data_IF_166600025539
#
_entry.id   IF_166600025539
#
_cell.length_a   1.000
_cell.length_b   1.000
_cell.length_c   1.000
_cell.angle_alpha   90.00
_cell.angle_beta   90.00
_cell.angle_gamma   90.00
#
_symmetry.space_group_name_H-M   'P 1'
#
loop_
_entity.id
_entity.type
_entity.pdbx_description
1 polymer ?
#
# COMPACT_ATOMS: atom_id res chain seq x y z
N UNK A 1 3.37 11.99 -12.48
CA UNK A 1 3.22 12.58 -11.21
C UNK A 1 3.58 14.02 -11.05
N UNK A 2 5.02 13.72 -11.43
CA UNK A 2 6.16 15.02 -11.15
C UNK A 2 5.90 16.53 -12.11
N UNK A 3 4.86 16.22 -13.14
CA UNK A 3 4.73 17.77 -13.76
C UNK A 3 3.66 18.23 -13.29
N UNK A 4 3.19 17.60 -11.83
CA UNK A 4 2.06 18.57 -10.95
C UNK A 4 2.69 19.29 -9.93
N UNK A 5 1.99 20.34 -10.04
CA UNK A 5 2.30 21.26 -8.62
C UNK A 5 1.72 20.81 -7.34
N UNK A 6 2.39 20.70 -5.97
CA UNK A 6 1.59 20.19 -4.83
C UNK A 6 0.09 21.46 -4.89
N UNK A 7 0.33 22.67 -5.25
CA UNK A 7 -1.53 22.59 -5.12
C UNK A 7 -2.38 21.91 -6.12
N UNK A 8 -1.93 21.67 -7.48
CA UNK A 8 -3.15 21.11 -8.10
C UNK A 8 -3.23 20.06 -7.63
N UNK A 9 -2.45 19.03 -6.55
CA UNK A 9 -2.87 18.17 -6.29
C UNK A 9 -3.82 18.48 -4.92
N UNK A 10 -3.99 19.75 -4.18
CA UNK A 10 -4.57 19.64 -2.97
C UNK A 10 -6.02 20.92 -3.19
N UNK A 11 -5.51 21.43 -4.79
CA UNK A 11 -7.31 21.64 -4.92
C UNK A 11 -8.05 20.53 -5.73
N UNK A 12 -7.51 19.56 -5.85
CA UNK A 12 -7.86 18.18 -6.63
C UNK A 12 -8.98 17.64 -5.54
N UNK A 13 -10.72 17.73 -6.21
CA UNK A 13 -11.57 16.69 -5.13
C UNK A 13 -11.81 15.32 -5.45
N UNK A 14 -11.38 14.77 -5.02
CA UNK A 14 -11.56 13.08 -5.15
C UNK A 14 -13.14 12.79 -4.77
N UNK A 15 -13.50 11.92 -5.68
CA UNK A 15 -15.40 11.36 -5.82
C UNK A 15 -14.60 9.83 -5.63
N UNK A 16 -15.22 9.10 -5.02
CA UNK A 16 -15.40 7.44 -5.32
C UNK A 16 -16.69 7.22 -6.15
N UNK A 17 -15.97 6.35 -7.03
CA UNK A 17 -16.82 6.40 -8.58
C UNK A 17 -17.93 5.07 -8.34
N UNK A 18 -19.11 5.39 -8.30
CA UNK A 18 -20.17 4.50 -8.25
C UNK A 18 -20.29 2.95 -9.09
N UNK A 19 -19.11 2.85 -9.67
CA UNK A 19 -18.52 1.72 -10.38
C UNK A 19 -17.48 0.63 -9.26
N UNK A 20 -17.34 1.32 -8.15
CA UNK A 20 -16.85 0.98 -7.01
C UNK A 20 -17.51 -0.08 -6.06
N UNK A 21 -17.11 -1.56 -5.60
CA UNK A 21 -15.50 -1.64 -5.95
C UNK A 21 -15.10 -2.43 -7.43
N UNK A 22 -14.29 -2.05 -7.68
CA UNK A 22 -13.32 -2.25 -8.67
C UNK A 22 -12.96 -3.85 -9.06
N UNK A 23 -12.64 -4.52 -8.08
CA UNK A 23 -12.21 -5.74 -7.06
C UNK A 23 -12.58 -5.86 -6.10
N UNK A 24 -13.61 -6.84 -5.86
CA UNK A 24 -14.17 -7.79 -5.06
C UNK A 24 -13.46 -8.88 -4.52
N UNK A 25 -13.70 -9.69 -3.53
CA UNK A 25 -12.97 -11.06 -3.25
C UNK A 25 -13.24 -12.08 -4.01
N UNK A 26 -12.70 -12.49 -4.44
CA UNK A 26 -13.00 -13.69 -5.31
C UNK A 26 -12.20 -15.37 -4.86
N UNK A 27 -12.40 -16.41 -5.46
CA UNK A 27 -11.97 -17.60 -5.25
C UNK A 27 -11.88 -18.38 -3.54
N UNK A 28 -12.99 -18.10 -3.12
CA UNK A 28 -13.01 -17.96 -1.12
C UNK A 28 -12.10 -17.32 -0.39
N UNK A 29 -11.42 -16.08 -1.01
CA UNK A 29 -10.33 -14.72 -0.43
C UNK A 29 -11.79 -14.10 0.52
N UNK A 30 -11.48 -13.44 1.69
CA UNK A 30 -12.51 -12.33 2.44
C UNK A 30 -11.30 -11.16 1.74
N UNK A 31 -10.04 -10.73 1.27
CA UNK A 31 -8.77 -10.00 1.32
C UNK A 31 -8.51 -9.94 -0.22
N UNK A 32 -9.37 -8.60 -0.96
CA UNK A 32 -8.47 -7.99 -1.59
C UNK A 32 -7.76 -6.91 -1.67
N UNK A 33 -6.30 -6.56 -1.69
CA UNK A 33 -5.65 -5.33 -1.23
C UNK A 33 -4.30 -4.97 -1.40
N UNK A 34 -4.18 -3.46 -1.17
CA UNK A 34 -3.01 -2.84 -1.60
C UNK A 34 -2.48 -2.94 -2.98
N UNK A 35 -4.01 -1.90 -3.78
CA UNK A 35 -3.87 -2.10 -5.11
C UNK A 35 -2.44 -1.54 -5.47
N UNK A 36 -1.72 -1.49 -6.60
CA UNK A 36 -0.29 -1.23 -7.05
C UNK A 36 -1.02 -1.37 -8.57
N UNK A 37 -0.58 -0.22 -9.73
CA UNK A 37 -0.87 0.20 -10.65
C UNK A 37 0.12 0.71 -11.53
N UNK A 38 0.08 -0.34 -13.00
CA UNK A 38 1.03 0.68 -14.57
C UNK A 38 -0.40 1.18 -14.92
N UNK A 39 0.11 2.05 -15.49
CA UNK A 39 -1.41 2.79 -16.82
C UNK A 39 -0.72 2.25 -18.11
N UNK A 40 -1.38 2.35 -18.74
CA UNK A 40 -0.87 2.51 -20.86
C UNK A 40 0.31 2.73 -20.75
N UNK A 41 0.72 3.94 -20.23
CA UNK A 41 1.63 4.85 -20.74
C UNK A 41 3.06 4.02 -20.60
N UNK A 42 3.28 3.43 -19.20
CA UNK A 42 3.75 2.16 -19.02
C UNK A 42 4.21 0.94 -19.30
N UNK A 43 3.04 0.62 -19.82
CA UNK A 43 2.93 -0.71 -20.33
C UNK A 43 3.13 -0.63 -22.14
N UNK A 44 3.91 -2.24 -22.43
CA UNK A 44 4.04 -2.10 -24.03
C UNK A 44 2.87 -2.72 -24.66
N UNK A 45 1.59 -3.02 -23.92
CA UNK A 45 0.17 -3.57 -24.04
C UNK A 45 -0.78 -2.53 -24.35
N UNK A 46 -0.39 -1.14 -23.97
CA UNK A 46 -1.40 0.01 -23.69
C UNK A 46 -2.39 -0.28 -22.77
N UNK A 47 -2.46 -1.19 -21.85
CA UNK A 47 -3.73 -1.52 -21.00
C UNK A 47 -3.05 -1.06 -19.53
N UNK A 48 -3.87 -0.96 -18.45
CA UNK A 48 -3.93 -0.85 -17.20
C UNK A 48 -3.45 -2.34 -16.52
N UNK A 49 -2.40 -2.41 -15.84
CA UNK A 49 -2.12 -3.75 -14.98
C UNK A 49 -1.75 -3.23 -13.14
N UNK A 50 -2.85 -4.00 -12.59
CA UNK A 50 -3.42 -3.78 -11.15
C UNK A 50 -2.76 -5.06 -10.74
N UNK A 51 -1.55 -4.78 -9.67
CA UNK A 51 -1.10 -5.67 -8.58
C UNK A 51 -1.65 -5.35 -7.22
N UNK A 52 -2.22 -6.37 -6.36
CA UNK A 52 -2.92 -6.78 -5.29
C UNK A 52 -2.66 -7.89 -4.44
N UNK A 53 -2.92 -8.28 -3.39
CA UNK A 53 -2.49 -9.18 -2.59
C UNK A 53 -4.26 -9.39 -2.28
N UNK A 54 -4.05 -11.06 -1.98
CA UNK A 54 -5.10 -11.75 -1.42
C UNK A 54 -4.38 -12.41 0.25
N UNK A 55 -4.73 -13.35 0.80
CA UNK A 55 -3.94 -14.22 1.82
C UNK A 55 -3.27 -15.32 0.91
N UNK A 56 -3.53 -15.62 -0.21
CA UNK A 56 -2.58 -16.59 -1.27
C UNK A 56 -1.38 -15.76 -1.60
N UNK A 57 -1.42 -14.86 -1.72
CA UNK A 57 -0.08 -14.11 -2.40
C UNK A 57 -0.55 -12.84 -3.56
N UNK A 58 0.25 -12.45 -4.25
CA UNK A 58 -0.18 -11.71 -5.53
C UNK A 58 -0.69 -11.78 -6.43
N UNK A 59 -1.64 -11.27 -7.30
CA UNK A 59 -2.36 -11.09 -8.00
C UNK A 59 -2.14 -10.50 -9.23
N UNK A 60 -2.09 -10.42 -10.33
CA UNK A 60 -2.45 -9.63 -11.43
C UNK A 60 -3.46 -9.57 -12.31
N UNK A 61 -3.95 -8.22 -12.34
CA UNK A 61 -5.26 -8.20 -13.35
C UNK A 61 -4.79 -6.75 -14.42
N UNK A 62 -5.46 -7.17 -15.44
CA UNK A 62 -5.47 -6.06 -16.95
C UNK A 62 -7.03 -5.74 -16.81
N UNK A 63 -6.73 -4.42 -17.45
CA UNK A 63 -8.04 -3.55 -17.84
C UNK A 63 -7.54 -2.95 -18.93
N UNK A 64 -8.55 -2.66 -19.93
CA UNK A 64 -8.55 -1.64 -20.85
C UNK A 64 -8.70 -0.11 -20.69
N UNK A 65 -9.77 0.12 -19.29
CA UNK A 65 -10.31 1.33 -19.07
C UNK A 65 -9.70 1.47 -17.92
N UNK A 66 -9.03 0.72 -17.04
CA UNK A 66 -9.23 1.19 -15.44
C UNK A 66 -10.00 0.68 -14.49
N UNK A 67 -10.79 0.28 -14.95
CA UNK A 67 -11.99 0.22 -13.97
C UNK A 67 -12.52 -0.98 -13.76
N UNK A 68 -12.83 -1.58 -15.36
CA UNK A 68 -13.14 -2.99 -15.63
C UNK A 68 -11.66 -4.00 -15.79
N UNK A 69 -11.65 -4.32 -14.53
CA UNK A 69 -10.67 -5.67 -14.46
C UNK A 69 -10.58 -6.79 -15.28
N UNK A 70 -10.14 -7.40 -15.34
CA UNK A 70 -10.40 -9.06 -16.06
C UNK A 70 -9.89 -10.19 -15.16
N UNK A 71 -10.45 -11.14 -15.36
CA UNK A 71 -10.11 -12.54 -14.05
C UNK A 71 -8.74 -12.16 -13.47
N UNK A 72 -8.55 -11.83 -12.16
CA UNK A 72 -6.51 -12.10 -11.70
C UNK A 72 -6.27 -13.49 -11.82
N UNK A 73 -4.85 -13.10 -12.34
CA UNK A 73 -4.09 -14.51 -11.85
C UNK A 73 -2.99 -14.48 -10.93
N UNK A 74 -2.86 -15.53 -10.06
CA UNK A 74 -1.60 -14.97 -9.35
C UNK A 74 -0.42 -15.47 -9.85
N UNK A 75 0.59 -14.76 -9.28
CA UNK A 75 1.73 -14.41 -10.02
C UNK A 75 3.04 -14.81 -9.23
N UNK A 76 2.90 -14.41 -7.48
CA UNK A 76 3.26 -14.69 -7.03
C UNK A 76 2.62 -15.84 -4.89
N UNK A 77 3.28 -16.45 -4.83
CA UNK A 77 3.05 -17.36 -3.49
C UNK A 77 3.48 -16.34 -2.45
N UNK A 78 3.10 -16.59 -0.89
CA UNK A 78 3.62 -15.49 0.09
C UNK A 78 4.23 -14.20 -0.41
N UNK A 79 3.27 -13.30 -0.30
CA UNK A 79 3.90 -12.27 -1.11
C UNK A 79 2.44 -11.35 -1.15
N UNK A 80 2.65 -9.97 0.08
CA UNK A 80 1.62 -9.05 -0.11
C UNK A 80 2.29 -7.93 -0.05
N UNK A 81 0.70 -7.01 -0.27
CA UNK A 81 1.49 -5.16 -0.14
C UNK A 81 2.11 -4.72 -1.52
N UNK A 82 2.07 -5.68 -2.75
CA UNK A 82 2.86 -5.38 -3.88
C UNK A 82 3.07 -3.56 -4.19
N UNK A 83 4.41 -3.10 -4.85
CA UNK A 83 4.74 -2.09 -5.42
C UNK A 83 5.37 -2.39 -6.95
N UNK A 84 4.63 -2.07 -7.57
CA UNK A 84 5.17 -1.94 -9.09
C UNK A 84 5.44 -0.94 -9.31
N UNK A 85 6.91 -1.36 -10.28
CA UNK A 85 7.79 0.03 -10.50
C UNK A 85 7.93 -0.20 -12.11
N UNK A 86 8.08 0.63 -13.38
CA UNK A 86 8.78 0.24 -14.65
C UNK A 86 10.00 1.82 -14.60
N UNK A 87 11.24 0.76 -14.37
CA UNK A 87 12.29 1.73 -14.37
C UNK A 87 12.90 0.90 -15.74
N UNK A 88 13.13 2.31 -16.75
CA UNK A 88 14.85 1.96 -17.95
C UNK A 88 14.05 0.29 -18.75
N UNK A 89 13.22 -0.28 -18.82
CA UNK A 89 12.78 -0.54 -19.50
C UNK A 89 12.39 -2.36 -18.93
N UNK A 90 12.22 -2.17 -17.87
CA UNK A 90 12.35 -3.22 -16.26
C UNK A 90 11.03 -3.14 -15.32
N UNK A 91 10.46 -3.96 -15.09
CA UNK A 91 9.27 -3.99 -14.16
C UNK A 91 9.89 -4.36 -12.93
N UNK A 92 9.39 -3.95 -11.88
CA UNK A 92 10.27 -4.16 -10.30
C UNK A 92 9.15 -4.19 -9.93
N UNK A 93 8.70 -5.70 -9.58
CA UNK A 93 7.78 -5.95 -8.07
C UNK A 93 8.03 -6.16 -6.92
N UNK A 94 8.28 -5.63 -6.14
CA UNK A 94 8.52 -5.05 -4.79
C UNK A 94 7.52 -5.32 -3.91
N UNK A 95 7.46 -6.34 -2.61
CA UNK A 95 6.79 -7.27 -2.20
C UNK A 95 7.11 -7.14 -0.82
N UNK A 96 6.03 -7.72 0.33
CA UNK A 96 5.97 -7.87 1.30
C UNK A 96 6.27 -9.74 1.34
N UNK A 97 7.07 -10.35 1.77
CA UNK A 97 7.53 -11.86 2.27
C UNK A 97 7.13 -12.38 3.31
N UNK A 98 5.98 -13.23 2.72
CA UNK A 98 5.35 -13.79 4.72
C UNK A 98 6.35 -15.03 4.41
N UNK A 99 6.03 -15.91 5.35
CA UNK A 99 6.70 -17.49 5.61
C UNK A 99 5.38 -17.78 5.09
N UNK A 100 5.29 -19.54 4.89
CA UNK A 100 4.55 -20.16 4.17
C UNK A 100 2.86 -19.91 4.86
N UNK A 101 1.97 -20.39 4.45
CA UNK A 101 0.91 -20.45 4.99
C UNK A 101 0.84 -21.66 5.90
N UNK A 102 1.30 -22.66 6.36
CA UNK A 102 1.59 -23.56 7.48
C UNK A 102 2.17 -22.39 8.56
N UNK A 103 3.08 -22.14 8.43
CA UNK A 103 3.99 -21.07 9.57
C UNK A 103 3.39 -20.22 9.93
N UNK A 104 1.80 -19.55 9.17
CA UNK A 104 1.44 -18.16 9.32
C UNK A 104 0.13 -19.25 10.00
N UNK A 105 -0.37 -19.67 9.99
CA UNK A 105 -1.50 -21.01 11.04
C UNK A 105 -0.75 -21.07 12.30
N UNK A 106 0.41 -21.40 12.47
CA UNK A 106 0.77 -21.57 13.60
C UNK A 106 1.11 -20.37 14.23
N UNK A 107 0.99 -19.32 13.67
CA UNK A 107 1.27 -18.00 14.20
C UNK A 107 -0.29 -17.64 14.96
N UNK A 108 -1.21 -17.91 14.37
CA UNK A 108 -2.88 -17.72 14.89
C UNK A 108 -2.86 -18.56 16.19
N UNK A 109 -2.60 -19.55 16.26
CA UNK A 109 -1.70 -20.26 17.97
C UNK A 109 -0.60 -19.93 18.40
N UNK A 110 0.17 -18.73 18.52
CA UNK A 110 1.14 -18.22 18.91
C UNK A 110 2.39 -19.02 19.09
N UNK A 111 2.60 -20.24 18.64
CA UNK A 111 3.50 -21.22 18.23
C UNK A 111 4.42 -20.51 17.24
N UNK A 112 4.26 -20.22 16.76
CA UNK A 112 5.41 -19.21 15.71
C UNK A 112 4.98 -17.73 15.66
N UNK A 113 6.52 -17.07 15.60
CA UNK A 113 6.11 -15.57 15.90
C UNK A 113 6.15 -15.11 14.42
N UNK A 114 5.47 -13.92 13.91
CA UNK A 114 5.19 -13.47 12.86
C UNK A 114 7.00 -12.89 11.95
N UNK A 115 6.72 -12.97 10.53
CA UNK A 115 8.03 -12.49 10.09
C UNK A 115 7.95 -12.51 8.58
N UNK A 116 8.28 -11.09 8.12
CA UNK A 116 8.51 -10.97 7.08
C UNK A 116 9.36 -9.47 6.45
N UNK A 117 9.58 -9.99 5.46
CA UNK A 117 10.85 -9.14 4.67
C UNK A 117 10.45 -8.80 3.42
N UNK A 118 11.11 -7.57 2.51
CA UNK A 118 10.95 -7.17 1.27
C UNK A 118 12.00 -7.88 0.36
N UNK A 119 10.96 -8.48 -0.60
CA UNK A 119 11.61 -9.10 -1.73
C UNK A 119 11.35 -8.18 -2.98
N UNK A 120 12.27 -8.41 -4.44
CA UNK A 120 11.97 -7.51 -5.45
C UNK A 120 11.78 -8.76 -6.26
N UNK A 121 11.23 -8.86 -7.26
CA UNK A 121 11.07 -9.72 -8.41
C UNK A 121 10.98 -8.75 -9.71
N UNK A 122 11.36 -9.12 -10.83
CA UNK A 122 11.80 -8.42 -12.38
C UNK A 122 10.82 -8.94 -13.67
N UNK A 123 10.50 -8.22 -14.40
CA UNK A 123 9.98 -8.97 -15.35
C UNK A 123 10.55 -8.07 -16.64
N UNK A 124 10.54 -8.49 -17.87
CA UNK A 124 10.13 -7.45 -19.44
C UNK A 124 9.26 -7.70 -20.11
N UNK A 125 8.16 -8.34 -19.51
CA UNK A 125 7.06 -8.48 -20.49
C UNK A 125 5.66 -8.82 -19.32
N UNK A 126 5.79 -8.18 -18.19
CA UNK A 126 4.86 -8.77 -17.05
C UNK A 126 4.51 -10.06 -17.02
N UNK A 127 5.16 -11.38 -17.32
CA UNK A 127 4.31 -12.38 -17.63
C UNK A 127 5.48 -12.94 -17.23
N UNK A 128 6.60 -13.19 -18.01
CA UNK A 128 7.79 -13.67 -16.72
C UNK A 128 8.61 -13.35 -15.75
N UNK A 129 8.72 -13.79 -14.75
CA UNK A 129 9.27 -12.69 -13.16
C UNK A 129 10.71 -13.79 -12.80
N UNK A 130 11.51 -13.19 -12.54
CA UNK A 130 12.42 -13.27 -12.44
C UNK A 130 12.62 -14.41 -10.98
N UNK A 131 13.71 -14.99 -10.52
CA UNK A 131 13.47 -15.54 -9.12
C UNK A 131 13.39 -14.39 -7.85
N UNK A 132 13.05 -14.26 -7.10
CA UNK A 132 12.74 -13.25 -5.96
C UNK A 132 13.88 -12.59 -5.31
N UNK A 133 14.49 -11.53 -5.41
CA UNK A 133 15.70 -11.82 -4.47
C UNK A 133 15.45 -10.22 -3.17
N UNK A 134 15.86 -10.78 -2.06
CA UNK A 134 15.69 -9.96 -0.64
C UNK A 134 16.73 -8.54 -0.93
N UNK A 135 15.42 -7.63 -0.55
CA UNK A 135 16.20 -6.11 -0.45
C UNK A 135 16.07 -5.95 0.49
N UNK A 136 15.56 -5.86 1.54
CA UNK A 136 15.64 -5.43 2.91
C UNK A 136 15.20 -6.80 4.27
N UNK A 137 16.16 -6.64 5.01
CA UNK A 137 15.57 -7.47 6.13
C UNK A 137 15.83 -6.85 7.97
N UNK A 138 15.36 -7.25 8.51
CA UNK A 138 14.87 -6.82 10.06
C UNK A 138 16.84 -6.54 10.34
N UNK A 139 17.57 -5.43 10.65
CA UNK A 139 18.58 -4.85 10.98
C UNK A 139 18.45 -3.55 12.09
N UNK A 140 16.86 -3.17 12.41
CA UNK A 140 16.90 -2.22 13.38
C UNK A 140 15.85 -3.08 14.29
N UNK A 141 15.84 -2.31 16.02
CA UNK A 141 15.18 -2.28 16.94
C UNK A 141 13.91 -2.76 16.87
N UNK A 142 13.18 -1.33 16.41
CA UNK A 142 12.31 -0.87 15.99
C UNK A 142 11.46 -1.29 14.61
N UNK A 143 11.85 -2.12 14.06
CA UNK A 143 11.42 -2.98 13.53
C UNK A 143 10.93 -4.54 14.04
N UNK A 144 11.19 -4.94 15.39
CA UNK A 144 10.87 -5.76 16.22
C UNK A 144 9.49 -5.56 17.05
N UNK A 145 8.72 -6.62 17.20
CA UNK A 145 7.97 -6.56 18.66
C UNK A 145 8.02 -7.51 19.56
N UNK A 146 7.20 -8.38 20.55
CA UNK A 146 7.14 -9.53 20.99
C UNK A 146 6.34 -10.28 20.31
N UNK A 147 5.56 -9.82 19.31
CA UNK A 147 4.88 -10.50 18.46
C UNK A 147 5.45 -11.02 17.02
N UNK A 148 6.61 -10.45 16.66
CA UNK A 148 7.50 -10.86 15.59
C UNK A 148 7.81 -9.52 15.18
N UNK A 149 8.27 -9.91 13.84
CA UNK A 149 9.50 -8.76 12.99
C UNK A 149 8.55 -8.66 11.33
N UNK A 150 8.14 -7.33 11.29
CA UNK A 150 7.45 -7.17 10.06
C UNK A 150 8.17 -5.62 9.38
N UNK A 151 8.27 -5.93 7.88
CA UNK A 151 8.53 -5.00 7.03
C UNK A 151 7.64 -5.08 5.99
N UNK A 152 6.64 -4.25 5.50
CA UNK A 152 5.94 -4.51 4.76
C UNK A 152 5.38 -2.75 4.41
N UNK A 153 4.43 -2.79 2.60
CA UNK A 153 3.86 -1.82 2.35
C UNK A 153 5.35 -1.14 1.35
N UNK A 154 6.18 -1.97 1.26
CA UNK A 154 7.04 -1.21 0.17
C UNK A 154 6.63 -0.42 -0.44
N UNK A 155 7.09 0.67 -0.46
CA UNK A 155 7.00 2.12 -1.72
C UNK A 155 8.33 2.72 -2.43
N UNK A 156 8.46 2.17 -3.65
CA UNK A 156 10.28 2.74 -4.10
C UNK A 156 9.70 4.22 -4.58
N UNK A 157 10.48 5.07 -4.82
CA UNK A 157 10.76 6.09 -5.58
C UNK A 157 12.19 6.52 -5.85
N UNK A 158 12.75 6.93 -7.29
CA UNK A 158 13.81 7.41 -7.79
C UNK A 158 13.86 8.82 -7.61
N UNK A 159 14.71 9.42 -7.18
CA UNK A 159 15.65 10.79 -7.02
C UNK A 159 17.21 11.00 -6.37
N UNK A 160 17.33 11.77 -7.85
CA UNK A 160 18.56 12.03 -7.89
C UNK A 160 19.83 10.99 -7.86
N UNK A 161 19.20 10.09 -8.27
CA UNK A 161 20.03 8.35 -8.30
C UNK A 161 20.37 7.54 -7.54
N UNK A 162 19.62 8.07 -6.38
CA UNK A 162 19.35 7.32 -5.25
C UNK A 162 18.08 6.58 -5.46
N UNK A 163 17.65 5.47 -4.64
CA UNK A 163 16.68 4.36 -5.14
C UNK A 163 15.95 4.71 -3.11
N UNK A 164 14.87 5.64 -2.94
CA UNK A 164 14.29 5.26 -1.49
C UNK A 164 12.82 4.62 -1.79
N UNK A 165 13.48 3.57 -1.12
CA UNK A 165 12.56 2.51 -0.34
C UNK A 165 11.92 2.70 0.95
N UNK A 166 10.40 3.76 0.83
CA UNK A 166 9.48 3.75 1.95
C UNK A 166 8.90 2.78 2.37
N UNK A 167 9.00 2.15 3.55
CA UNK A 167 8.22 0.74 4.13
C UNK A 167 7.45 0.78 5.77
N UNK A 168 6.24 -0.05 5.72
CA UNK A 168 5.72 -0.23 7.32
C UNK A 168 6.56 -0.93 8.16
N UNK A 169 6.88 -0.61 9.34
CA UNK A 169 7.63 -1.58 10.05
C UNK A 169 7.27 -1.54 11.84
N UNK A 170 7.46 -2.55 12.48
CA UNK A 170 6.52 -2.85 13.62
C UNK A 170 5.39 -3.41 13.77
N UNK A 171 4.79 -3.87 14.84
CA UNK A 171 3.59 -4.69 15.15
C UNK A 171 2.96 -4.00 16.69
N UNK A 172 1.62 -3.78 15.90
CA UNK A 172 1.02 -3.01 17.35
C UNK A 172 -0.56 -3.81 17.02
N UNK A 173 -0.59 -4.49 17.93
CA UNK A 173 -2.53 -5.67 18.16
C UNK A 173 -3.34 -4.49 18.26
N UNK A 174 -4.45 -4.95 16.74
CA UNK A 174 -5.50 -4.01 16.97
C UNK A 174 -6.53 -4.82 17.89
N UNK A 175 -7.21 -4.37 19.28
CA UNK A 175 -7.82 -5.44 19.71
C UNK A 175 -8.96 -5.63 18.70
N UNK A 176 -10.16 -4.90 18.18
CA UNK A 176 -11.22 -5.23 17.76
C UNK A 176 -11.00 -5.71 16.37
N UNK A 177 -9.82 -5.77 15.50
CA UNK A 177 -9.85 -6.49 14.19
C UNK A 177 -9.02 -8.12 14.41
N UNK A 178 -8.82 -8.00 15.66
CA UNK A 178 -7.53 -9.21 16.30
C UNK A 178 -6.39 -9.97 15.45
N UNK A 179 -6.02 -8.10 14.54
CA UNK A 179 -5.28 -9.12 14.00
C UNK A 179 -3.74 -7.10 14.23
N UNK A 180 -2.94 -7.60 13.72
CA UNK A 180 -1.83 -6.23 14.06
C UNK A 180 -1.35 -5.63 12.79
N UNK A 181 -1.24 -4.45 12.96
CA UNK A 181 -1.27 -3.64 12.13
C UNK A 181 0.22 -2.90 12.26
N UNK A 182 1.12 -2.30 10.88
CA UNK A 182 2.86 -1.98 11.04
C UNK A 182 2.38 -0.60 11.96
N UNK A 183 3.01 -0.66 12.73
CA UNK A 183 2.99 0.53 14.09
C UNK A 183 3.84 1.92 13.54
N UNK A 184 4.48 1.70 12.32
CA UNK A 184 5.43 2.86 12.25
C UNK A 184 5.91 2.85 10.86
N UNK A 185 6.28 3.77 10.12
CA UNK A 185 6.82 4.06 8.50
C UNK A 185 8.10 4.72 8.95
N UNK A 186 9.02 3.74 7.51
CA UNK A 186 10.72 4.06 8.08
C UNK A 186 10.88 3.99 6.45
N UNK A 187 12.32 3.94 6.00
CA UNK A 187 12.60 4.09 4.78
C UNK A 187 14.43 3.55 4.68
N UNK A 188 14.54 3.21 3.52
CA UNK A 188 16.03 2.46 3.33
C UNK A 188 16.53 3.38 1.76
N UNK A 189 17.89 3.91 1.72
CA UNK A 189 17.64 4.30 0.77
C UNK A 189 19.00 3.08 -0.05
N UNK A 190 19.29 3.44 -1.43
CA UNK A 190 20.74 2.57 -2.08
C UNK A 190 20.87 3.10 -3.73
N UNK A 191 22.19 3.27 -4.11
CA UNK A 191 22.62 3.10 -5.51
C UNK A 191 21.78 2.24 -6.32
N UNK A 192 21.50 1.30 -5.66
CA UNK A 192 21.27 0.43 -6.60
C UNK A 192 19.40 -0.16 -6.30
N UNK A 193 18.35 -0.45 -7.63
CA UNK A 193 17.20 -0.54 -7.32
C UNK A 193 16.85 -2.08 -6.31
N UNK A 194 17.46 -3.01 -6.94
CA UNK A 194 17.57 -4.58 -6.02
C UNK A 194 17.67 -4.58 -4.12
N UNK A 195 19.07 -4.16 -4.31
CA UNK A 195 20.16 -4.62 -2.98
C UNK A 195 20.62 -3.58 -2.89
N UNK A 196 21.37 -3.45 -1.49
CA UNK A 196 22.36 -2.53 -0.96
C UNK A 196 21.86 -1.70 -0.13
N UNK A 197 19.94 -1.45 0.13
CA UNK A 197 19.28 -1.21 1.05
C UNK A 197 19.99 -0.30 2.39
N UNK A 198 20.38 0.63 3.15
CA UNK A 198 20.36 0.93 4.28
C UNK A 198 19.30 1.72 5.22
N UNK A 199 18.63 1.11 6.12
CA UNK A 199 17.33 1.24 6.50
C UNK A 199 18.06 2.68 7.60
N UNK A 200 17.25 3.51 8.07
CA UNK A 200 17.37 4.70 8.80
C UNK A 200 17.02 3.90 10.15
N UNK A 201 18.24 4.65 11.15
CA UNK A 201 18.36 4.62 12.46
C UNK A 201 16.99 4.30 13.46
N UNK A 202 16.28 5.54 13.01
CA UNK A 202 14.64 5.50 13.25
C UNK A 202 13.86 5.43 12.53
N UNK A 203 12.73 5.06 13.06
CA UNK A 203 11.27 5.48 11.95
C UNK A 203 11.12 6.83 12.05
N UNK A 204 10.74 7.37 10.90
CA UNK A 204 10.22 8.47 11.03
C UNK A 204 9.08 9.32 10.99
N UNK A 205 7.77 8.26 10.67
CA UNK A 205 6.86 8.50 11.05
C UNK A 205 6.29 7.29 12.50
N UNK A 206 5.61 7.86 13.34
CA UNK A 206 5.18 6.89 14.52
C UNK A 206 4.13 7.28 14.69
N UNK A 207 3.57 6.41 15.67
CA UNK A 207 1.81 7.10 16.06
C UNK A 207 1.86 8.05 17.05
N UNK A 208 1.34 8.73 17.09
CA UNK A 208 0.88 9.80 18.35
C UNK A 208 -0.47 10.05 18.63
N UNK A 209 -0.48 9.63 19.99
CA UNK A 209 -1.70 9.63 21.00
C UNK A 209 -2.73 10.78 20.65
N UNK A 210 -2.06 12.20 20.48
CA UNK A 210 -2.89 13.03 20.43
C UNK A 210 -3.51 13.24 18.91
N UNK A 211 -3.11 12.66 18.03
CA UNK A 211 -2.96 12.59 16.97
C UNK A 211 -4.36 11.93 16.41
N UNK A 212 -5.59 12.55 15.80
CA UNK A 212 -6.91 11.94 15.67
C UNK A 212 -7.10 10.81 14.03
N UNK A 213 -5.65 11.03 13.58
CA UNK A 213 -5.59 10.29 12.27
C UNK A 213 -4.76 9.05 12.31
N UNK A 214 -3.98 8.83 13.47
CA UNK A 214 -2.45 7.89 13.57
C UNK A 214 -2.28 8.02 14.85
N UNK A 215 -3.14 7.64 15.73
CA UNK A 215 -2.83 7.47 17.46
C UNK A 215 -2.44 5.66 17.74
N UNK A 216 -3.28 5.01 16.81
CA UNK A 216 -2.49 3.27 17.27
C UNK A 216 -1.59 3.15 16.37
N UNK A 217 -1.59 3.30 14.94
CA UNK A 217 -0.62 2.64 13.77
C UNK A 217 -0.35 3.90 12.58
N UNK A 218 0.67 4.18 12.73
CA UNK A 218 1.13 4.70 10.87
C UNK A 218 0.90 4.27 10.35
N UNK A 219 0.29 2.58 9.82
CA UNK A 219 -0.14 2.14 8.41
C UNK A 219 0.79 2.24 7.31
N UNK A 220 0.13 2.69 6.19
CA UNK A 220 1.16 3.05 5.12
C UNK A 220 1.60 4.01 4.58
N UNK A 221 2.31 4.39 3.99
CA UNK A 221 2.93 5.64 3.25
C UNK A 221 3.11 5.35 1.21
N UNK A 222 2.34 6.53 0.59
CA UNK A 222 2.91 6.21 -0.68
C UNK A 222 3.17 7.64 -0.91
N UNK A 223 4.69 8.00 -1.52
CA UNK A 223 5.32 8.94 -1.43
C UNK A 223 5.51 9.72 -3.38
N UNK A 224 5.11 10.62 -3.70
CA UNK A 224 4.97 10.73 -4.99
C UNK A 224 5.50 12.61 -4.98
N UNK A 225 7.17 12.29 -5.97
CA UNK A 225 7.97 13.71 -6.26
C UNK A 225 6.70 14.53 -7.38
N UNK A 226 6.95 15.77 -7.16
CA UNK A 226 6.12 16.63 -8.31
C UNK A 226 7.57 17.63 -8.42
N UNK A 227 6.66 18.43 -8.68
CA UNK A 227 7.51 19.78 -9.21
C UNK A 227 8.01 20.63 -8.27
N UNK A 228 7.31 21.03 -7.15
CA UNK A 228 7.38 21.74 -6.57
C UNK A 228 7.95 21.14 -4.98
N UNK A 229 8.15 20.13 -4.68
CA UNK A 229 8.37 19.08 -3.55
C UNK A 229 7.64 17.96 -3.73
N UNK A 230 7.15 16.68 -2.60
CA UNK A 230 7.01 15.67 -2.40
C UNK A 230 4.91 16.14 -1.72
N UNK A 231 4.23 14.74 -2.47
CA UNK A 231 3.15 14.96 -1.88
C UNK A 231 3.31 13.34 -1.16
N UNK A 232 2.87 13.02 0.52
CA UNK A 232 2.78 11.91 1.01
C UNK A 232 0.97 11.49 0.98
N UNK A 233 0.53 10.56 0.39
CA UNK A 233 -0.32 9.70 0.45
C UNK A 233 -0.75 8.38 1.44
N UNK A 234 -1.39 9.16 3.11
CA UNK A 234 -0.89 7.91 3.62
C UNK A 234 -2.70 7.56 4.38
N UNK A 235 -2.39 6.27 5.03
CA UNK A 235 -2.93 5.79 6.06
C UNK A 235 -2.61 5.42 7.21
N UNK A 236 -3.30 5.74 8.18
CA UNK A 236 -3.31 5.58 9.62
C UNK A 236 -4.17 4.48 10.42
N UNK A 237 -3.91 3.85 11.26
CA UNK A 237 -4.94 3.25 12.28
C UNK A 237 -5.34 4.37 13.31
N UNK A 238 -6.56 4.70 13.52
CA UNK A 238 -6.62 5.29 14.83
C UNK A 238 -8.08 4.85 15.27
N UNK A 239 -7.87 5.21 17.39
CA UNK A 239 -9.28 4.83 17.85
C UNK A 239 -9.84 6.29 17.71
N UNK A 240 -11.23 5.66 17.79
CA UNK A 240 -12.10 6.73 18.09
C UNK A 240 -13.99 5.82 18.60
N UNK A 241 -13.86 6.32 19.82
CA UNK A 241 -15.39 5.79 20.43
C UNK A 241 -14.73 4.63 20.69
N UNK A 242 -13.67 3.97 21.15
CA UNK A 242 -13.51 2.46 21.57
C UNK A 242 -13.32 1.69 20.38
N UNK A 243 -13.49 2.09 18.56
CA UNK A 243 -13.43 1.45 17.69
C UNK A 243 -12.42 1.65 16.92
N UNK A 244 -11.87 0.68 15.65
CA UNK A 244 -10.77 1.47 15.21
C UNK A 244 -10.93 1.52 14.20
N UNK A 245 -10.79 2.57 13.38
CA UNK A 245 -10.88 3.59 12.11
C UNK A 245 -10.06 3.80 11.07
N UNK A 246 -9.98 3.56 9.83
CA UNK A 246 -8.40 4.41 8.77
C UNK A 246 -9.33 5.23 7.93
N UNK A 247 -8.66 5.85 7.21
CA UNK A 247 -8.90 6.96 5.94
C UNK A 247 -7.92 7.33 5.52
N UNK A 248 -7.67 7.44 4.33
CA UNK A 248 -6.72 7.95 3.91
C UNK A 248 -6.86 9.59 3.75
N UNK A 249 -5.60 10.30 3.99
CA UNK A 249 -5.34 11.63 4.34
C UNK A 249 -4.05 11.71 2.59
N UNK A 250 -3.82 13.16 2.64
CA UNK A 250 -2.91 13.65 2.10
C UNK A 250 -2.00 14.41 2.94
N UNK A 251 -0.70 14.55 2.28
CA UNK A 251 0.43 15.37 3.40
C UNK A 251 1.42 15.87 2.01
N UNK A 252 1.88 16.76 2.61
CA UNK A 252 3.04 17.70 1.78
C UNK A 252 4.52 17.61 2.21
N UNK A 253 5.68 17.56 1.79
CA UNK A 253 6.69 17.71 2.50
C UNK A 253 8.13 18.29 1.26
N UNK A 254 8.79 19.06 1.70
CA UNK A 254 9.93 19.75 1.12
C UNK A 254 11.15 18.75 0.40
N UNK A 255 11.51 17.51 1.53
CA UNK A 255 12.15 16.86 1.31
C UNK A 255 11.83 15.28 1.03
N UNK A 256 10.80 14.99 1.47
CA UNK A 256 9.78 13.56 1.02
C UNK A 256 10.33 12.73 2.41
N UNK A 257 10.65 13.49 3.93
CA UNK A 257 10.79 12.93 5.16
C UNK A 257 9.88 13.60 6.04
N UNK A 258 10.01 14.97 5.97
CA UNK A 258 8.99 15.85 7.03
C UNK A 258 7.74 16.18 6.20
N UNK A 259 6.56 15.36 6.61
CA UNK A 259 5.79 15.72 6.03
C UNK A 259 4.56 16.51 7.29
N UNK A 260 3.75 17.04 6.68
CA UNK A 260 2.69 17.98 7.12
C UNK A 260 1.66 17.82 6.62
N UNK A 261 0.28 17.11 7.18
CA UNK A 261 -1.04 17.12 7.18
C UNK A 261 -2.28 17.62 6.34
N UNK A 262 -2.50 17.69 5.00
CA UNK A 262 -3.07 19.30 4.61
C UNK A 262 -4.86 18.46 4.31
N UNK A 263 -5.37 17.35 4.23
CA UNK A 263 -6.54 17.14 4.04
C UNK A 263 -6.67 15.68 3.69
N UNK A 264 -8.02 15.22 4.37
CA UNK A 264 -8.81 14.20 3.92
C UNK A 264 -8.54 13.75 2.29
N UNK A 265 -8.53 12.55 1.73
CA UNK A 265 -8.75 12.26 0.73
C UNK A 265 -9.99 11.41 0.41
N UNK A 266 -9.68 10.31 1.66
CA UNK A 266 -11.26 9.14 1.16
C UNK A 266 -11.27 9.21 2.86
N UNK A 267 -12.61 9.01 3.59
CA UNK A 267 -12.90 8.76 4.58
C UNK A 267 -13.93 7.58 4.53
N UNK A 268 -14.22 6.65 5.44
CA UNK A 268 -15.62 5.68 5.59
C UNK A 268 -16.57 5.92 5.61
N UNK A 269 -17.15 5.24 4.66
CA UNK A 269 -18.84 5.76 4.18
C UNK A 269 -19.45 4.46 3.61
N UNK A 270 -20.94 4.81 3.73
CA UNK A 270 -21.64 3.88 3.04
C UNK A 270 -21.85 4.49 1.83
N UNK A 271 -21.75 4.04 1.01
CA UNK A 271 -21.59 4.27 -1.08
C UNK A 271 -22.84 3.47 -1.50
N UNK A 272 -23.75 4.50 -1.70
CA UNK A 272 -25.24 4.08 -2.77
C UNK A 272 -25.69 2.75 -2.25
N UNK A 273 -25.57 3.10 -0.58
CA UNK A 273 -26.41 2.11 0.08
C UNK A 273 -25.48 0.64 0.59
N UNK A 274 -24.16 0.87 0.13
CA UNK A 274 -23.80 -0.64 0.26
C UNK A 274 -22.66 -0.12 0.86
N UNK A 275 -22.24 -0.94 2.11
CA UNK A 275 -20.96 -0.68 3.42
C UNK A 275 -19.48 -1.33 3.35
N UNK A 276 -19.58 -1.23 1.76
CA UNK A 276 -18.14 -2.11 1.62
C UNK A 276 -17.06 -1.11 2.35
N UNK A 277 -16.85 0.22 2.19
CA UNK A 277 -15.89 0.83 2.86
C UNK A 277 -16.13 1.50 4.10
N UNK A 278 -17.10 0.76 5.08
CA UNK A 278 -18.27 1.82 6.04
C UNK A 278 -17.30 2.05 7.32
N UNK A 279 -15.91 1.46 7.66
CA UNK A 279 -15.37 1.45 8.63
C UNK A 279 -13.52 1.74 8.24
N UNK A 280 -13.01 1.10 7.18
CA UNK A 280 -11.72 1.12 7.03
C UNK A 280 -11.71 1.63 5.54
N UNK A 281 -10.99 2.32 5.02
CA UNK A 281 -10.40 2.92 3.89
C UNK A 281 -8.62 2.87 4.43
N UNK A 282 -7.67 2.18 3.67
CA UNK A 282 -6.33 1.35 4.16
C UNK A 282 -5.66 1.82 2.70
N UNK A 283 -4.55 1.31 2.49
CA UNK A 283 -3.28 1.69 1.40
C UNK A 283 -3.76 1.93 0.11
N UNK A 284 -3.50 2.50 -0.91
CA UNK A 284 -3.70 3.39 -2.02
C UNK A 284 -2.78 3.32 -3.08
N UNK A 285 -2.59 3.84 -4.12
CA UNK A 285 -1.78 3.92 -5.57
C UNK A 285 -2.55 5.28 -5.79
N UNK A 286 -1.80 6.25 -6.05
CA UNK A 286 -2.57 7.10 -7.05
C UNK A 286 -1.70 7.66 -8.01
N UNK A 287 -2.98 7.56 -9.28
CA UNK A 287 -1.93 7.58 -10.94
C UNK A 287 -2.52 9.02 -11.66
N UNK A 288 -2.00 9.31 -11.92
CA UNK A 288 -2.08 10.63 -13.25
C UNK A 288 -2.87 9.59 -14.57
N UNK A 289 -3.62 10.13 -15.31
CA UNK A 289 -4.08 9.48 -16.90
C UNK A 289 -4.71 11.04 -17.04
N UNK A 290 -4.03 11.86 -18.59
CA UNK A 290 -4.41 12.58 -18.69
C UNK A 290 -4.52 13.64 -17.78
N UNK A 291 -5.51 14.18 -17.93
CA UNK A 291 -6.25 15.63 -16.82
C UNK A 291 -6.75 15.07 -15.72
N UNK A 292 -7.12 13.84 -15.35
CA UNK A 292 -7.14 13.02 -14.19
C UNK A 292 -6.57 12.88 -13.14
N UNK A 293 -6.75 12.73 -12.36
CA UNK A 293 -6.34 11.51 -11.13
C UNK A 293 -7.32 10.95 -10.66
N UNK A 294 -6.19 9.77 -10.59
CA UNK A 294 -7.19 7.86 -9.91
C UNK A 294 -6.44 7.71 -8.53
N UNK A 295 -7.24 7.31 -8.24
CA UNK A 295 -6.66 6.63 -6.80
C UNK A 295 -7.31 5.56 -6.31
N UNK A 296 -6.87 4.21 -6.22
CA UNK A 296 -7.03 3.52 -6.35
C UNK A 296 -6.98 2.87 -4.72
N UNK A 297 -7.49 2.04 -4.09
CA UNK A 297 -7.80 2.00 -2.81
C UNK A 297 -8.19 1.21 -2.29
N UNK A 298 -7.38 0.14 -1.21
CA UNK A 298 -8.91 -1.05 -0.32
C UNK A 298 -9.18 -0.18 0.63
N UNK A 299 -10.98 -0.95 0.73
CA UNK A 299 -11.61 -0.46 1.96
C UNK A 299 -12.00 -1.94 2.82
N UNK A 300 -12.89 -2.33 3.82
CA UNK A 300 -13.11 -2.98 4.44
C UNK A 300 -14.70 -2.23 5.51
N UNK A 301 -15.51 -3.13 4.84
CA UNK A 301 -16.87 -2.95 6.04
C UNK A 301 -17.04 -2.93 6.96
N UNK A 302 -16.48 -4.08 7.90
CA UNK A 302 -16.37 -3.89 9.31
C UNK A 302 -14.86 -4.49 10.13
N UNK A 303 -14.48 -4.59 11.04
CA UNK A 303 -13.15 -4.99 11.77
C UNK A 303 -12.81 -6.74 12.17
N UNK A 304 -14.51 -7.03 12.54
CA UNK A 304 -14.53 -8.59 12.35
C UNK A 304 -13.43 -9.49 11.54
N UNK A 305 -12.69 -10.03 12.26
CA UNK A 305 -11.71 -11.14 10.99
C UNK A 305 -12.18 -11.93 10.08
N UNK A 306 -13.10 -12.53 10.44
CA UNK A 306 -13.74 -13.83 9.45
C UNK A 306 -15.36 -13.40 9.21
N UNK A 307 -15.87 -11.79 9.02
CA UNK A 307 -16.87 -11.68 8.39
C UNK A 307 -16.64 -10.30 7.64
N UNK A 308 -15.50 -9.28 8.29
CA UNK A 308 -15.03 -8.28 7.18
C UNK A 308 -14.86 -8.88 6.06
N UNK A 309 -15.30 -7.78 4.56
CA UNK A 309 -14.34 -8.35 3.50
C UNK A 309 -13.70 -6.91 2.56
N UNK A 310 -12.48 -7.13 2.52
CA UNK A 310 -11.60 -6.25 2.08
C UNK A 310 -11.75 -5.98 0.23
N UNK A 311 -12.08 -4.79 -0.39
CA UNK A 311 -12.29 -4.72 -1.55
C UNK A 311 -11.41 -3.55 -2.34
N UNK A 312 -11.00 -3.91 -3.44
CA UNK A 312 -10.43 -2.49 -3.89
C UNK A 312 -11.08 -1.26 -4.84
N UNK A 313 -11.44 -0.22 -3.94
CA UNK A 313 -12.36 1.16 -5.07
C UNK A 313 -11.52 1.54 -6.29
N UNK A 314 -12.14 2.55 -6.04
CA UNK A 314 -11.79 3.57 -7.47
C UNK A 314 -12.40 4.77 -6.78
N UNK A 315 -11.50 5.89 -6.80
CA UNK A 315 -11.95 7.36 -6.84
C UNK A 315 -11.24 8.68 -7.78
N UNK A 316 -12.05 9.39 -8.49
CA UNK A 316 -11.00 10.36 -9.56
C UNK A 316 -11.12 11.65 -8.71
N UNK A 317 -10.38 12.53 -9.59
CA UNK A 317 -10.48 13.38 -9.41
C UNK A 317 -9.87 14.28 -10.73
N UNK A 318 -10.62 15.55 -11.11
CA UNK A 318 -10.01 16.56 -12.34
C UNK A 318 -8.96 17.92 -11.58
N UNK A 319 -7.86 17.65 -12.62
CA UNK A 319 -7.02 18.62 -12.60
C UNK A 319 -6.73 19.39 -13.52
#
# INVERSE_FOLDING_TARGET
MQNLTIQQLLDAEFSVSDESPVIKPFDGTFITADPSLLTPDNCHDKKWHMFFHTNFGVYHATSDDGISFRKPVKILKRAMRPNINYIDGTYYLFYERTRSLFANALNVVNLVRWKSEIFVTESKDLKNWTTPKKVIAHTKDYEISHRGTALSNPFLIQEEGKNRLYYSCGMTYIDDCKFCEPTYISYAESENITYGYTSADKPFISPDKNNPYLNLCSGCLKVYKLKDGYVGVQNGIYEKDGKSHSAIFMMTSSDGLNFTFRKMLIEPKTVNGKDWMKQFVYASHLVKQGNTLRLYFNARDISDPIRGRECIGFAVAHI
#
